data_IF_393826104527
#
_entry.id   IF_393826104527
#
_cell.length_a   1.000
_cell.length_b   1.000
_cell.length_c   1.000
_cell.angle_alpha   90.00
_cell.angle_beta   90.00
_cell.angle_gamma   90.00
#
_symmetry.space_group_name_H-M   'P 1'
#
loop_
_entity.id
_entity.type
_entity.pdbx_description
1 polymer ?
#
# COMPACT_ATOMS: atom_id res chain seq x y z
N UNK A 1 13.20 -0.36 -15.22
CA UNK A 1 12.08 -0.11 -14.60
C UNK A 1 10.90 -0.17 -14.51
N UNK A 2 9.71 -0.47 -14.58
CA UNK A 2 8.17 0.05 -15.37
C UNK A 2 7.90 1.03 -14.56
N UNK A 3 7.23 2.01 -15.54
CA UNK A 3 6.60 3.38 -15.12
C UNK A 3 4.98 3.36 -14.94
N UNK A 4 4.41 1.92 -15.35
CA UNK A 4 2.93 1.90 -15.43
C UNK A 4 2.97 0.58 -14.51
N UNK A 5 2.60 0.24 -13.29
CA UNK A 5 2.40 -0.62 -11.90
C UNK A 5 0.88 -1.06 -12.19
N UNK A 6 -0.56 -0.33 -13.09
CA UNK A 6 -1.67 -0.66 -13.00
C UNK A 6 -1.92 -1.89 -14.00
N UNK A 7 -1.37 -3.08 -13.61
CA UNK A 7 -1.53 -4.22 -14.27
C UNK A 7 -2.08 -5.41 -14.14
N UNK A 8 -2.74 -5.12 -12.28
CA UNK A 8 -3.15 -6.38 -12.18
C UNK A 8 -5.13 -6.44 -12.42
N UNK A 9 -5.79 -7.37 -11.74
CA UNK A 9 -7.10 -7.65 -12.03
C UNK A 9 -7.76 -7.16 -10.88
N UNK A 10 -7.19 -6.36 -10.19
CA UNK A 10 -7.86 -6.46 -9.38
C UNK A 10 -6.85 -6.37 -7.57
N UNK A 11 -6.47 -7.35 -7.64
CA UNK A 11 -5.34 -7.42 -6.44
C UNK A 11 -4.02 -6.76 -6.57
N UNK A 12 -3.56 -6.27 -4.87
CA UNK A 12 -2.68 -5.35 -5.29
C UNK A 12 -1.31 -6.30 -4.97
N UNK A 13 0.22 -6.23 -5.80
CA UNK A 13 1.20 -7.18 -5.70
C UNK A 13 1.69 -6.29 -4.74
N UNK A 14 2.81 -6.88 -3.58
CA UNK A 14 3.80 -6.10 -3.24
C UNK A 14 4.66 -6.67 -3.73
N UNK A 15 6.18 -5.76 -3.81
CA UNK A 15 7.27 -6.31 -4.00
C UNK A 15 8.41 -7.07 -3.61
N UNK A 16 7.84 -6.63 -2.25
CA UNK A 16 9.08 -7.14 -0.83
C UNK A 16 7.89 -8.22 -0.28
N UNK A 17 6.84 -8.82 -0.91
CA UNK A 17 6.07 -9.38 -0.40
C UNK A 17 6.49 -10.65 1.15
N UNK A 18 8.29 -10.86 1.01
CA UNK A 18 8.21 -11.60 1.69
C UNK A 18 9.19 -11.31 2.90
N UNK A 19 9.89 -9.98 2.88
CA UNK A 19 10.27 -9.48 3.70
C UNK A 19 9.04 -8.19 4.64
N UNK A 20 7.70 -8.24 3.71
CA UNK A 20 6.62 -8.06 4.86
C UNK A 20 5.87 -8.85 5.94
N UNK A 21 6.02 -9.71 5.13
CA UNK A 21 5.73 -11.25 6.15
C UNK A 21 6.55 -11.90 6.71
N UNK A 22 8.27 -11.63 7.24
CA UNK A 22 8.84 -11.23 8.11
C UNK A 22 9.03 -10.61 8.72
N UNK A 23 8.58 -9.39 8.88
CA UNK A 23 8.48 -8.20 9.71
C UNK A 23 7.01 -8.85 10.27
N UNK A 24 6.24 -9.13 9.55
CA UNK A 24 4.63 -9.27 10.23
C UNK A 24 4.56 -10.74 11.77
N UNK A 25 5.17 -11.31 10.80
CA UNK A 25 5.41 -12.52 11.80
C UNK A 25 6.68 -12.80 12.41
N UNK A 26 7.19 -12.07 12.98
CA UNK A 26 8.42 -11.58 13.79
C UNK A 26 7.37 -11.08 15.10
N UNK A 27 6.58 -10.48 14.98
CA UNK A 27 5.58 -10.04 16.20
C UNK A 27 4.43 -11.29 16.52
N UNK A 28 4.74 -12.10 16.03
CA UNK A 28 3.80 -13.72 16.59
C UNK A 28 5.37 -14.77 16.67
N UNK A 29 6.61 -13.88 16.86
CA UNK A 29 7.60 -15.23 17.60
C UNK A 29 8.34 -15.82 16.87
N UNK A 30 7.96 -15.67 15.38
CA UNK A 30 8.45 -16.67 14.21
C UNK A 30 10.28 -16.20 13.88
N UNK A 31 11.03 -17.18 13.55
CA UNK A 31 12.21 -16.34 13.00
C UNK A 31 12.53 -16.14 11.76
N UNK A 32 13.63 -15.59 11.12
CA UNK A 32 13.16 -15.60 9.74
C UNK A 32 13.99 -17.01 9.23
N UNK A 33 14.55 -17.46 9.73
CA UNK A 33 14.44 -18.94 9.71
C UNK A 33 13.58 -20.01 9.21
N UNK A 34 12.64 -19.72 10.39
CA UNK A 34 11.48 -20.48 10.64
C UNK A 34 10.58 -20.06 8.54
N UNK A 35 10.17 -18.74 8.88
CA UNK A 35 9.72 -18.04 7.68
C UNK A 35 10.25 -18.31 6.33
N UNK A 36 11.71 -18.61 6.19
CA UNK A 36 12.52 -18.90 4.50
C UNK A 36 12.43 -20.57 4.66
N UNK A 37 12.32 -21.14 5.62
CA UNK A 37 11.92 -22.59 5.63
C UNK A 37 10.49 -23.17 4.68
N UNK A 38 9.10 -22.10 5.52
CA UNK A 38 7.94 -22.05 5.03
C UNK A 38 7.81 -21.74 3.91
N UNK A 39 8.26 -20.52 3.01
CA UNK A 39 9.06 -20.68 1.63
C UNK A 39 9.24 -21.30 0.91
N UNK A 40 10.34 -21.84 1.23
CA UNK A 40 10.98 -22.87 0.43
C UNK A 40 10.66 -24.44 0.43
N UNK A 41 9.60 -24.69 1.25
CA UNK A 41 9.19 -25.61 1.27
C UNK A 41 7.72 -26.07 -0.26
N UNK A 42 7.52 -25.32 -0.66
CA UNK A 42 6.63 -24.53 -1.52
C UNK A 42 5.21 -25.14 -1.27
N UNK A 43 4.75 -25.67 0.10
CA UNK A 43 3.67 -25.68 0.69
C UNK A 43 2.78 -24.38 1.72
N UNK A 44 1.95 -24.54 0.74
CA UNK A 44 0.53 -23.85 1.70
C UNK A 44 0.93 -24.14 2.93
N UNK A 45 0.98 -22.74 3.71
CA UNK A 45 1.21 -22.48 5.10
C UNK A 45 0.19 -21.79 5.65
N UNK A 46 -0.94 -21.68 6.46
CA UNK A 46 -2.09 -20.74 6.89
C UNK A 46 -1.30 -20.32 8.51
N UNK A 47 -0.96 -19.23 8.64
CA UNK A 47 -0.32 -18.34 9.55
C UNK A 47 -1.58 -17.54 10.51
N UNK A 48 -1.55 -17.39 11.43
CA UNK A 48 -2.59 -16.29 12.17
C UNK A 48 -1.94 -15.23 12.70
N UNK A 49 -2.48 -14.14 12.35
CA UNK A 49 -1.85 -13.08 12.77
C UNK A 49 -2.74 -12.39 14.36
N UNK A 50 -2.21 -12.93 15.48
CA UNK A 50 -2.61 -12.42 16.89
C UNK A 50 -3.61 -11.45 17.08
N UNK A 51 -3.00 -10.05 15.71
CA UNK A 51 -3.35 -8.92 16.49
C UNK A 51 -4.29 -7.87 14.89
N UNK A 52 -5.08 -7.29 14.98
CA UNK A 52 -5.63 -6.87 13.87
C UNK A 52 -4.61 -5.92 13.53
N UNK A 53 -4.80 -6.21 11.77
CA UNK A 53 -3.67 -5.05 11.12
C UNK A 53 -4.61 -4.49 10.12
N UNK A 54 -4.67 -2.93 10.33
CA UNK A 54 -5.60 -2.66 9.56
C UNK A 54 -5.17 -1.94 8.47
N UNK A 55 -6.00 -2.12 7.19
CA UNK A 55 -5.32 -1.61 5.67
C UNK A 55 -6.02 -0.63 5.68
N UNK A 56 -5.94 0.52 5.49
CA UNK A 56 -6.57 1.68 4.95
C UNK A 56 -5.92 1.74 2.98
N UNK A 57 -6.92 1.37 1.94
CA UNK A 57 -6.32 1.77 0.88
C UNK A 57 -7.59 3.26 0.54
N UNK A 58 -6.44 3.95 -0.16
CA UNK A 58 -6.58 5.31 -0.63
C UNK A 58 -6.55 5.31 -2.01
N UNK A 59 -7.31 6.23 -2.93
CA UNK A 59 -6.77 6.63 -4.42
C UNK A 59 -6.41 8.47 -4.57
N UNK A 60 -5.17 8.81 -4.28
CA UNK A 60 -4.96 10.13 -4.17
C UNK A 60 -4.06 10.91 -5.03
N UNK A 61 -4.71 11.64 -5.83
CA UNK A 61 -3.46 11.79 -7.36
C UNK A 61 -2.73 13.45 -7.32
N UNK A 62 -3.00 13.92 -6.10
CA UNK A 62 -2.28 14.82 -5.65
C UNK A 62 -2.33 15.45 -4.48
N UNK A 63 -1.39 15.46 -3.60
CA UNK A 63 -0.88 15.54 -2.25
C UNK A 63 0.33 16.62 -2.21
N UNK A 64 0.40 17.17 -0.89
CA UNK A 64 1.85 17.89 -0.38
C UNK A 64 2.61 17.39 0.69
N UNK A 65 4.19 17.33 0.69
CA UNK A 65 4.68 16.51 1.42
C UNK A 65 5.04 17.69 2.73
N UNK A 66 5.90 16.82 3.39
CA UNK A 66 6.53 17.60 4.32
C UNK A 66 7.54 18.81 3.95
N UNK A 67 8.28 18.87 2.66
CA UNK A 67 8.83 19.82 2.19
C UNK A 67 8.19 20.84 1.70
N UNK A 68 7.43 21.25 1.69
CA UNK A 68 6.03 21.54 1.01
C UNK A 68 5.65 21.38 -0.49
N UNK A 69 6.38 20.67 -1.15
CA UNK A 69 6.37 19.89 -2.27
C UNK A 69 5.01 19.36 -2.99
N UNK A 70 4.37 19.99 -3.95
CA UNK A 70 3.27 19.86 -4.43
C UNK A 70 3.42 18.16 -5.39
N UNK A 71 2.83 17.42 -4.87
CA UNK A 71 3.96 15.74 -5.82
C UNK A 71 1.97 15.63 -6.61
N UNK A 72 2.63 15.10 -8.18
CA UNK A 72 1.07 14.80 -8.83
C UNK A 72 1.11 13.33 -9.82
N UNK A 73 0.02 12.74 -9.70
CA UNK A 73 0.28 11.60 -10.12
C UNK A 73 -0.65 11.81 -11.24
N UNK A 74 -0.96 10.69 -12.43
CA UNK A 74 -2.01 10.31 -13.63
C UNK A 74 -3.07 9.77 -12.63
N UNK A 75 -3.99 10.28 -12.86
CA UNK A 75 -5.82 9.53 -12.75
C UNK A 75 -5.87 8.96 -13.44
N UNK A 76 -5.56 7.70 -13.74
CA UNK A 76 -5.96 6.42 -14.18
C UNK A 76 -7.09 5.82 -14.43
N UNK A 77 -7.93 6.09 -13.08
CA UNK A 77 -9.38 5.42 -13.03
C UNK A 77 -10.28 6.88 -13.79
N UNK A 78 -9.67 7.84 -14.10
CA UNK A 78 -10.73 9.33 -14.35
C UNK A 78 -11.84 9.58 -13.21
N UNK A 79 -11.50 9.76 -11.87
CA UNK A 79 -12.10 10.17 -10.73
C UNK A 79 -12.10 11.62 -10.71
N UNK A 80 -10.73 12.31 -10.95
CA UNK A 80 -10.32 14.07 -11.08
C UNK A 80 -11.18 14.37 -12.25
N UNK A 81 -12.24 13.89 -12.90
CA UNK A 81 -13.03 14.67 -13.83
C UNK A 81 -13.80 15.87 -12.95
N UNK A 82 -13.71 16.78 -13.80
CA UNK A 82 -14.17 18.14 -13.83
C UNK A 82 -15.91 17.69 -13.71
N UNK A 83 -16.33 18.33 -12.56
CA UNK A 83 -17.41 17.98 -12.10
C UNK A 83 -18.71 19.19 -12.49
N UNK A 84 -19.45 19.01 -12.76
CA UNK A 84 -20.84 20.21 -13.46
C UNK A 84 -21.05 21.36 -12.20
N UNK A 85 -20.94 20.50 -10.86
CA UNK A 85 -21.15 21.51 -9.81
C UNK A 85 -20.01 21.80 -9.10
N UNK A 86 -19.75 23.42 -8.24
CA UNK A 86 -18.84 23.38 -7.46
C UNK A 86 -19.19 22.50 -5.84
N UNK A 87 -18.06 21.64 -6.23
CA UNK A 87 -18.18 21.18 -4.48
C UNK A 87 -17.39 21.88 -3.66
N UNK A 88 -18.31 22.53 -2.18
CA UNK A 88 -17.29 22.52 -1.20
C UNK A 88 -16.50 21.92 -0.81
N UNK A 89 -15.16 21.92 -1.54
CA UNK A 89 -13.75 20.76 -1.20
C UNK A 89 -13.18 21.49 0.00
N UNK A 90 -13.54 20.56 0.98
CA UNK A 90 -12.12 20.50 2.52
C UNK A 90 -11.09 20.26 1.52
N UNK A 91 -10.45 20.72 1.58
CA UNK A 91 -9.07 20.27 0.95
C UNK A 91 -8.31 19.35 2.32
N UNK A 92 -8.28 18.09 2.59
CA UNK A 92 -7.59 17.53 3.28
C UNK A 92 -6.70 17.29 3.42
N UNK A 93 -5.26 18.80 3.76
CA UNK A 93 -3.78 18.36 3.71
C UNK A 93 -3.53 17.79 4.89
N UNK A 94 -3.23 16.07 4.49
CA UNK A 94 -2.46 15.03 5.58
C UNK A 94 -1.03 15.75 5.44
N UNK A 95 -0.36 16.58 6.59
CA UNK A 95 0.51 17.29 7.09
C UNK A 95 0.95 16.10 7.63
N UNK A 96 2.04 15.49 7.08
CA UNK A 96 3.09 14.30 7.87
C UNK A 96 2.87 12.77 6.86
N UNK A 97 1.95 13.36 5.63
CA UNK A 97 2.34 11.59 4.76
C UNK A 97 3.71 11.32 4.26
N UNK A 98 4.15 10.49 5.01
CA UNK A 98 5.17 9.83 5.25
C UNK A 98 5.48 8.51 4.09
N UNK A 99 6.08 9.10 3.07
CA UNK A 99 6.94 7.99 2.26
C UNK A 99 7.63 7.17 2.76
#
# INVERSE_FOLDING_TARGET
>A
MKDKRALSSGCVRVENAVTLAEYLLQFEGYSSNQISNYVNSRRTKYLKISKPIYIQMMYITSWVDENDILHKRPDIYGYDKKQSYVKNINFVSMKHFQN
#
